data_IF_338260800139
#
_entry.id   IF_338260800139
#
_cell.length_a   1.000
_cell.length_b   1.000
_cell.length_c   1.000
_cell.angle_alpha   90.00
_cell.angle_beta   90.00
_cell.angle_gamma   90.00
#
_symmetry.space_group_name_H-M   'P 1'
#
loop_
_entity.id
_entity.type
_entity.pdbx_description
1 polymer ?
#
# COMPACT_ATOMS: atom_id res chain seq x y z
N UNK A 1 38.42 -54.54 -46.49
CA UNK A 1 37.73 -54.15 -47.73
C UNK A 1 37.02 -52.85 -47.31
N UNK A 2 37.41 -51.82 -47.76
CA UNK A 2 36.88 -50.01 -46.90
C UNK A 2 35.55 -50.05 -47.52
N UNK A 3 34.48 -50.05 -46.51
CA UNK A 3 32.73 -50.06 -47.22
C UNK A 3 33.07 -48.85 -48.37
N UNK A 4 32.20 -48.87 -49.29
CA UNK A 4 31.67 -48.50 -50.24
C UNK A 4 30.70 -47.12 -49.55
N UNK A 5 30.54 -46.52 -49.66
CA UNK A 5 29.75 -45.20 -49.11
C UNK A 5 28.86 -44.34 -50.21
N UNK A 6 27.54 -45.52 -51.14
CA UNK A 6 26.56 -44.44 -51.58
C UNK A 6 24.87 -43.87 -50.50
N UNK A 7 24.72 -43.67 -51.37
CA UNK A 7 22.98 -42.86 -50.77
C UNK A 7 22.72 -44.01 -50.01
N UNK A 8 22.07 -44.63 -50.67
CA UNK A 8 21.21 -46.25 -50.37
C UNK A 8 21.92 -46.35 -49.12
N UNK A 9 23.24 -46.59 -49.16
CA UNK A 9 24.16 -47.32 -47.75
C UNK A 9 23.66 -46.49 -46.78
N UNK A 10 23.99 -45.54 -47.09
CA UNK A 10 23.84 -44.10 -45.99
C UNK A 10 22.47 -44.70 -45.12
N UNK A 11 21.35 -44.52 -45.90
CA UNK A 11 19.84 -44.70 -45.58
C UNK A 11 19.82 -45.48 -45.02
N UNK A 12 20.27 -46.92 -45.17
CA UNK A 12 20.69 -48.63 -45.05
C UNK A 12 20.81 -48.51 -43.05
N UNK A 13 22.34 -48.31 -43.29
CA UNK A 13 22.96 -47.69 -41.77
C UNK A 13 22.37 -46.77 -41.31
N UNK A 14 21.79 -46.12 -41.50
CA UNK A 14 20.93 -45.06 -40.49
C UNK A 14 19.51 -45.85 -40.11
N UNK A 15 18.67 -46.21 -41.26
CA UNK A 15 17.64 -47.91 -40.41
C UNK A 15 18.12 -48.14 -39.00
N UNK A 16 19.43 -48.92 -39.30
CA UNK A 16 19.69 -50.14 -38.62
C UNK A 16 20.29 -48.84 -37.42
N UNK A 17 20.74 -48.05 -37.42
CA UNK A 17 21.21 -47.41 -36.41
C UNK A 17 19.81 -47.32 -35.53
N UNK A 18 18.78 -46.55 -35.87
CA UNK A 18 17.66 -46.78 -35.64
C UNK A 18 16.72 -47.42 -34.72
N UNK A 19 16.68 -48.69 -35.44
CA UNK A 19 16.13 -50.00 -35.03
C UNK A 19 17.03 -50.35 -33.81
N UNK A 20 18.07 -49.86 -33.55
CA UNK A 20 18.71 -50.12 -32.51
C UNK A 20 18.60 -50.03 -31.49
N UNK A 21 17.47 -48.63 -31.18
CA UNK A 21 16.99 -47.71 -30.19
C UNK A 21 17.89 -46.69 -29.75
N UNK A 22 18.98 -46.61 -30.38
CA UNK A 22 20.17 -45.59 -30.22
C UNK A 22 19.44 -44.45 -30.41
N UNK A 23 19.61 -43.39 -29.48
CA UNK A 23 19.31 -41.81 -29.96
C UNK A 23 19.94 -41.25 -31.68
N UNK A 24 19.02 -40.92 -32.38
CA UNK A 24 19.60 -40.40 -33.31
C UNK A 24 19.78 -38.75 -32.74
N UNK A 25 19.98 -38.37 -31.78
CA UNK A 25 20.79 -37.01 -31.49
C UNK A 25 21.87 -36.91 -32.23
N UNK A 26 22.64 -35.78 -32.64
CA UNK A 26 23.69 -35.18 -33.55
C UNK A 26 25.13 -36.02 -32.53
N UNK A 27 24.63 -35.56 -31.52
CA UNK A 27 25.81 -36.04 -30.21
C UNK A 27 25.86 -37.08 -30.13
N UNK A 28 24.97 -38.12 -30.34
CA UNK A 28 25.24 -39.47 -29.86
C UNK A 28 25.16 -40.23 -31.16
N UNK A 29 25.31 -39.68 -32.24
CA UNK A 29 25.38 -40.43 -33.18
C UNK A 29 27.12 -39.44 -33.70
N UNK A 30 27.52 -38.44 -32.94
CA UNK A 30 29.10 -38.08 -33.10
C UNK A 30 30.08 -39.53 -32.13
N UNK A 31 29.33 -39.61 -30.88
CA UNK A 31 30.10 -40.54 -30.23
C UNK A 31 29.73 -41.99 -30.82
N UNK A 32 28.79 -42.56 -31.00
CA UNK A 32 28.67 -43.78 -31.92
C UNK A 32 29.29 -44.23 -33.01
N UNK A 33 28.63 -43.64 -33.93
CA UNK A 33 28.79 -43.52 -35.41
C UNK A 33 29.12 -42.50 -36.28
N UNK A 34 30.35 -41.73 -35.46
CA UNK A 34 31.00 -40.55 -36.03
C UNK A 34 31.16 -40.53 -38.22
N UNK A 35 31.10 -42.33 -38.59
CA UNK A 35 31.59 -42.52 -39.37
C UNK A 35 30.45 -41.82 -40.81
N UNK A 36 29.50 -42.97 -39.90
CA UNK A 36 27.58 -42.28 -40.76
C UNK A 36 27.47 -41.25 -40.75
N UNK A 37 27.70 -40.29 -39.29
CA UNK A 37 27.19 -38.75 -39.36
C UNK A 37 27.96 -37.70 -40.36
N UNK A 38 29.79 -38.31 -40.73
CA UNK A 38 30.33 -37.53 -41.87
C UNK A 38 29.85 -38.19 -43.55
N UNK A 39 29.46 -39.06 -43.46
CA UNK A 39 28.68 -39.38 -45.00
C UNK A 39 27.55 -39.14 -45.04
N UNK A 40 26.41 -39.13 -43.80
CA UNK A 40 25.40 -38.43 -44.06
C UNK A 40 25.45 -36.64 -44.61
N UNK A 41 26.39 -35.87 -43.57
CA UNK A 41 26.88 -34.65 -44.47
C UNK A 41 27.22 -34.94 -45.65
N UNK A 42 27.81 -35.18 -46.11
CA UNK A 42 28.86 -35.17 -47.21
C UNK A 42 27.68 -35.81 -48.27
N UNK A 43 27.08 -36.34 -48.56
CA UNK A 43 26.29 -36.95 -48.99
C UNK A 43 24.57 -36.00 -49.39
N UNK A 44 24.57 -35.61 -48.53
CA UNK A 44 22.77 -34.89 -47.88
C UNK A 44 23.05 -33.42 -47.62
N UNK A 45 24.09 -33.09 -47.69
CA UNK A 45 24.24 -31.75 -47.07
C UNK A 45 24.59 -31.43 -45.82
N UNK A 46 23.16 -31.75 -45.03
CA UNK A 46 23.21 -31.25 -43.47
C UNK A 46 22.46 -32.81 -42.70
N UNK A 47 22.95 -32.88 -41.25
CA UNK A 47 21.99 -33.51 -40.86
C UNK A 47 21.00 -33.52 -40.58
N UNK A 48 20.44 -31.97 -40.18
CA UNK A 48 18.90 -31.62 -40.26
C UNK A 48 18.46 -31.88 -41.43
N UNK A 49 19.12 -31.41 -42.84
CA UNK A 49 17.84 -31.74 -43.87
C UNK A 49 18.06 -33.08 -44.18
N UNK A 50 18.46 -34.23 -43.66
CA UNK A 50 18.45 -35.30 -44.02
C UNK A 50 17.65 -36.18 -43.21
N UNK A 51 17.72 -35.61 -41.71
CA UNK A 51 16.83 -36.54 -40.60
C UNK A 51 14.85 -35.78 -41.37
N UNK A 52 14.91 -34.49 -41.55
CA UNK A 52 13.97 -33.70 -41.88
C UNK A 52 13.19 -34.50 -43.07
N UNK A 53 13.86 -35.04 -44.56
CA UNK A 53 13.80 -35.76 -45.33
C UNK A 53 13.14 -36.80 -45.53
N UNK A 54 13.47 -37.72 -43.76
CA UNK A 54 13.04 -38.60 -43.42
C UNK A 54 11.67 -38.83 -42.76
N UNK A 55 11.44 -37.61 -42.57
CA UNK A 55 10.03 -37.26 -41.83
C UNK A 55 10.82 -37.18 -40.58
N UNK A 56 11.87 -37.23 -39.86
CA UNK A 56 11.60 -36.18 -38.21
C UNK A 56 11.98 -35.17 -38.45
N UNK A 57 11.08 -34.63 -36.97
CA UNK A 57 11.51 -33.29 -36.82
C UNK A 57 12.84 -33.07 -36.26
N UNK A 58 13.80 -32.47 -36.74
CA UNK A 58 15.10 -31.96 -36.33
C UNK A 58 14.98 -31.74 -35.07
N UNK A 59 14.21 -30.78 -34.75
CA UNK A 59 14.45 -30.06 -33.47
C UNK A 59 13.65 -30.73 -31.56
N UNK A 60 12.40 -31.97 -32.33
CA UNK A 60 12.14 -33.56 -31.28
C UNK A 60 13.30 -33.91 -31.27
N UNK A 61 14.02 -34.08 -32.45
CA UNK A 61 15.59 -35.18 -32.58
C UNK A 61 16.76 -34.58 -31.79
N UNK A 62 16.71 -33.22 -31.21
CA UNK A 62 17.73 -32.62 -30.70
C UNK A 62 17.37 -31.90 -29.29
N UNK A 63 16.07 -31.74 -28.75
CA UNK A 63 15.28 -31.72 -27.66
C UNK A 63 15.33 -30.04 -27.39
N UNK A 64 15.74 -29.40 -28.64
CA UNK A 64 15.35 -27.85 -28.19
C UNK A 64 15.27 -27.09 -29.24
N UNK A 65 15.03 -25.74 -29.15
CA UNK A 65 14.36 -24.83 -30.40
C UNK A 65 16.24 -24.36 -31.13
N UNK A 66 15.99 -24.43 -32.71
CA UNK A 66 16.84 -24.14 -32.79
C UNK A 66 16.53 -22.25 -33.30
N UNK A 67 17.54 -21.26 -33.01
CA UNK A 67 17.34 -19.65 -33.29
C UNK A 67 18.06 -19.35 -34.46
N UNK A 68 17.43 -18.73 -35.33
CA UNK A 68 17.80 -17.28 -36.25
C UNK A 68 17.47 -16.03 -36.16
N UNK A 69 18.39 -15.26 -36.28
CA UNK A 69 17.66 -14.14 -36.25
C UNK A 69 16.23 -13.70 -36.99
N UNK A 70 15.61 -14.26 -37.88
CA UNK A 70 14.39 -14.24 -38.60
C UNK A 70 13.60 -14.92 -37.90
N UNK A 71 14.02 -16.09 -37.26
CA UNK A 71 13.05 -16.83 -36.24
C UNK A 71 12.19 -15.83 -34.90
N UNK A 72 14.04 -15.43 -34.21
CA UNK A 72 13.89 -14.22 -33.08
C UNK A 72 12.58 -12.91 -33.62
N UNK A 73 13.14 -12.64 -34.68
CA UNK A 73 12.25 -11.49 -35.41
C UNK A 73 10.40 -12.13 -35.75
N UNK A 74 10.32 -13.15 -36.21
CA UNK A 74 9.29 -13.29 -36.08
C UNK A 74 8.33 -13.57 -35.02
N UNK A 75 9.33 -14.60 -33.95
CA UNK A 75 8.60 -15.00 -32.42
C UNK A 75 8.13 -13.02 -32.01
N UNK A 76 9.30 -12.65 -31.62
CA UNK A 76 9.04 -11.20 -31.12
C UNK A 76 7.60 -10.64 -31.62
N UNK A 77 7.57 -10.49 -32.76
CA UNK A 77 6.28 -9.88 -33.30
C UNK A 77 5.06 -10.59 -33.41
N UNK A 78 4.73 -12.18 -33.56
CA UNK A 78 3.71 -12.87 -33.19
C UNK A 78 3.43 -12.35 -31.92
N UNK A 79 4.14 -12.28 -31.05
CA UNK A 79 3.90 -12.20 -29.48
C UNK A 79 3.32 -10.45 -29.49
N UNK A 80 3.84 -9.48 -30.20
CA UNK A 80 3.03 -8.38 -29.88
C UNK A 80 1.49 -8.56 -30.86
N UNK A 81 1.03 -9.35 -31.69
CA UNK A 81 -0.14 -9.44 -32.13
C UNK A 81 -1.00 -9.97 -31.62
N UNK A 82 -0.06 -11.13 -30.40
CA UNK A 82 -1.25 -11.67 -29.90
C UNK A 82 -1.72 -10.98 -28.48
N UNK A 83 -0.80 -9.62 -28.14
CA UNK A 83 -1.02 -8.18 -27.40
C UNK A 83 -0.54 -8.82 -26.37
N UNK A 84 0.56 -10.15 -26.25
CA UNK A 84 1.45 -9.85 -25.35
C UNK A 84 2.61 -9.14 -25.32
N UNK A 85 3.25 -8.73 -23.51
CA UNK A 85 4.44 -7.12 -23.53
C UNK A 85 5.64 -8.23 -23.99
N UNK A 86 6.15 -7.21 -24.70
CA UNK A 86 7.22 -7.21 -25.75
C UNK A 86 8.64 -6.33 -24.08
N UNK A 87 7.74 -6.48 -23.35
CA UNK A 87 8.77 -5.73 -21.98
C UNK A 87 10.06 -6.39 -21.60
N UNK A 88 11.57 -6.04 -21.38
CA UNK A 88 12.26 -7.65 -21.29
C UNK A 88 12.07 -8.12 -20.09
N UNK A 89 11.59 -7.24 -18.88
CA UNK A 89 11.41 -8.07 -17.64
C UNK A 89 9.91 -9.31 -17.64
N UNK A 90 9.18 -8.65 -18.53
CA UNK A 90 8.35 -9.78 -18.67
C UNK A 90 8.44 -10.76 -19.60
N UNK A 91 9.38 -10.79 -20.85
CA UNK A 91 9.67 -12.00 -21.72
C UNK A 91 10.69 -12.70 -20.44
N UNK A 92 11.33 -12.45 -19.60
CA UNK A 92 12.42 -13.16 -18.82
C UNK A 92 11.39 -13.86 -17.73
N UNK A 93 10.90 -13.76 -17.87
CA UNK A 93 9.68 -14.40 -17.12
C UNK A 93 8.70 -15.85 -17.55
N UNK A 94 8.38 -15.52 -18.94
CA UNK A 94 7.51 -16.08 -19.77
C UNK A 94 8.48 -16.70 -20.49
N UNK A 95 8.96 -16.12 -21.52
CA UNK A 95 9.99 -16.79 -22.80
C UNK A 95 11.31 -16.70 -22.45
N UNK A 96 12.35 -16.91 -21.54
CA UNK A 96 13.22 -16.81 -21.25
C UNK A 96 14.76 -17.02 -22.25
N UNK A 97 13.86 -18.42 -22.94
CA UNK A 97 14.58 -18.99 -24.01
C UNK A 97 15.19 -17.69 -25.37
N UNK A 98 13.80 -16.94 -25.34
CA UNK A 98 13.34 -16.37 -27.07
C UNK A 98 14.36 -14.95 -26.32
N UNK A 99 14.41 -14.45 -25.08
CA UNK A 99 15.18 -13.14 -24.67
C UNK A 99 16.67 -13.82 -25.03
N UNK A 100 17.16 -14.82 -24.45
CA UNK A 100 18.53 -15.55 -24.55
C UNK A 100 18.99 -15.38 -25.51
N UNK A 101 18.01 -15.82 -26.80
CA UNK A 101 18.66 -16.05 -27.91
C UNK A 101 18.73 -14.40 -28.92
N UNK A 102 17.50 -13.91 -28.57
CA UNK A 102 17.83 -12.18 -28.92
C UNK A 102 18.92 -11.75 -28.45
N UNK A 103 19.66 -11.59 -26.94
CA UNK A 103 20.81 -11.07 -27.10
C UNK A 103 22.12 -11.74 -27.62
N UNK A 104 21.73 -13.00 -27.78
CA UNK A 104 22.76 -13.82 -28.42
C UNK A 104 23.03 -13.35 -29.73
N UNK A 105 22.37 -13.26 -30.65
CA UNK A 105 22.31 -13.15 -31.72
C UNK A 105 22.19 -11.84 -32.25
N UNK A 106 21.46 -10.59 -31.58
CA UNK A 106 22.09 -9.40 -31.91
C UNK A 106 22.48 -8.23 -30.97
N UNK A 107 22.99 -9.16 -29.95
CA UNK A 107 24.20 -8.95 -28.92
C UNK A 107 23.94 -7.85 -28.04
N UNK A 108 22.42 -7.31 -27.72
CA UNK A 108 21.87 -6.93 -26.69
C UNK A 108 20.34 -6.91 -26.82
N UNK A 109 19.55 -6.78 -26.19
CA UNK A 109 17.58 -6.77 -26.06
C UNK A 109 17.45 -6.01 -27.11
N UNK A 110 18.35 -4.59 -26.83
CA UNK A 110 17.97 -3.14 -27.67
C UNK A 110 17.89 -3.48 -29.29
N UNK A 111 19.37 -4.32 -29.47
CA UNK A 111 19.32 -4.30 -31.09
C UNK A 111 18.73 -5.40 -31.72
N UNK A 112 17.85 -6.31 -30.97
CA UNK A 112 17.00 -6.89 -31.02
C UNK A 112 15.96 -6.71 -30.77
N UNK A 113 15.16 -5.88 -30.21
CA UNK A 113 14.09 -5.41 -30.58
C UNK A 113 13.63 -4.20 -31.61
N UNK A 114 15.05 -2.73 -31.65
CA UNK A 114 15.05 -2.51 -32.99
C UNK A 114 15.49 -2.84 -34.20
N UNK A 115 16.00 -4.20 -34.43
CA UNK A 115 15.70 -4.70 -35.86
C UNK A 115 14.11 -5.31 -35.60
N UNK A 116 13.43 -5.54 -35.35
CA UNK A 116 12.14 -5.99 -35.35
C UNK A 116 11.00 -4.99 -35.42
N UNK A 117 11.54 -3.79 -35.71
CA UNK A 117 10.75 -2.35 -35.90
C UNK A 117 9.86 -2.25 -34.53
N UNK A 118 10.71 -2.27 -33.27
CA UNK A 118 10.04 -1.79 -32.01
C UNK A 118 11.02 -0.76 -31.35
N UNK A 119 10.31 0.32 -30.96
CA UNK A 119 11.37 1.13 -30.19
C UNK A 119 11.56 0.65 -29.06
N UNK A 120 13.10 1.04 -28.61
CA UNK A 120 13.25 0.22 -27.44
C UNK A 120 13.20 1.01 -26.09
N UNK A 121 13.09 2.16 -26.17
CA UNK A 121 12.68 3.04 -25.11
C UNK A 121 11.41 3.04 -24.60
N UNK A 122 9.81 2.29 -25.31
CA UNK A 122 8.80 1.81 -24.71
C UNK A 122 9.03 0.70 -24.27
N UNK A 123 9.54 0.10 -23.86
CA UNK A 123 9.88 -1.86 -24.15
C UNK A 123 10.96 -1.50 -22.58
N UNK A 124 11.83 -0.66 -21.76
CA UNK A 124 12.44 -0.98 -21.23
C UNK A 124 11.54 -0.66 -19.39
N UNK A 125 10.95 -0.45 -19.25
CA UNK A 125 9.75 -0.71 -17.73
C UNK A 125 10.80 0.01 -16.73
N UNK A 126 11.78 0.88 -17.26
CA UNK A 126 12.74 2.00 -16.36
C UNK A 126 12.45 3.58 -17.36
N UNK A 127 11.51 4.14 -16.27
CA UNK A 127 11.21 5.37 -16.35
C UNK A 127 12.37 5.84 -16.27
N UNK A 128 13.45 6.21 -17.56
CA UNK A 128 14.51 7.79 -17.83
C UNK A 128 14.20 8.92 -17.48
N UNK A 129 14.23 9.61 -16.24
CA UNK A 129 13.89 11.20 -16.16
C UNK A 129 15.05 12.00 -16.73
N UNK A 130 14.65 12.81 -17.83
CA UNK A 130 15.90 14.22 -18.36
C UNK A 130 14.86 14.96 -18.28
N UNK A 131 15.70 16.13 -18.86
CA UNK A 131 14.94 17.64 -18.49
C UNK A 131 13.90 17.94 -19.20
N UNK A 132 14.02 17.88 -20.36
CA UNK A 132 12.83 17.56 -21.39
C UNK A 132 11.32 16.56 -20.83
N UNK A 133 11.51 15.41 -20.43
CA UNK A 133 10.73 14.60 -20.24
C UNK A 133 9.85 15.11 -18.59
N UNK A 134 10.67 15.23 -17.92
CA UNK A 134 10.05 16.57 -16.66
C UNK A 134 9.32 17.59 -16.94
N UNK A 135 9.74 18.10 -17.79
CA UNK A 135 9.22 19.73 -18.43
C UNK A 135 8.00 19.03 -18.96
N UNK A 136 7.65 18.10 -19.90
CA UNK A 136 6.84 17.61 -20.52
C UNK A 136 5.61 17.13 -19.65
N UNK A 137 6.05 15.97 -18.71
CA UNK A 137 4.90 15.64 -17.64
C UNK A 137 4.67 16.42 -16.46
N UNK A 138 5.47 17.27 -16.55
CA UNK A 138 5.12 18.82 -15.18
C UNK A 138 3.94 19.49 -15.62
N UNK A 139 4.14 19.48 -17.16
CA UNK A 139 3.15 20.31 -17.71
C UNK A 139 1.93 19.95 -18.09
N UNK A 140 2.15 18.75 -18.19
CA UNK A 140 0.43 17.86 -18.46
C UNK A 140 0.15 17.85 -17.07
N UNK A 141 0.70 17.32 -15.77
CA UNK A 141 -0.17 17.51 -14.62
C UNK A 141 -0.28 18.76 -14.20
N UNK A 142 0.39 19.90 -13.94
CA UNK A 142 0.21 21.00 -14.29
C UNK A 142 -1.18 22.13 -14.83
N UNK A 143 -1.75 21.13 -16.30
CA UNK A 143 -2.81 21.67 -16.77
C UNK A 143 -3.94 20.58 -16.55
N UNK A 144 -3.88 19.49 -15.01
CA UNK A 144 -4.88 19.04 -15.02
C UNK A 144 -5.41 19.70 -13.98
N UNK A 145 -6.92 19.66 -13.62
CA UNK A 145 -7.66 20.68 -12.77
C UNK A 145 -7.63 20.14 -11.27
N UNK A 146 -7.28 18.55 -11.46
CA UNK A 146 -7.70 18.20 -10.15
C UNK A 146 -6.11 17.76 -9.53
N UNK A 147 -5.21 18.37 -9.52
CA UNK A 147 -3.92 18.90 -9.06
C UNK A 147 -3.87 20.27 -8.77
N UNK A 148 -3.78 20.63 -7.54
CA UNK A 148 -3.98 21.88 -6.92
C UNK A 148 -3.09 22.10 -6.08
N UNK A 149 -2.43 21.04 -5.85
CA UNK A 149 -1.40 21.03 -4.73
C UNK A 149 0.22 20.20 -5.05
N UNK A 150 1.11 20.54 -4.51
CA UNK A 150 2.22 19.75 -4.70
C UNK A 150 2.64 18.43 -4.32
N UNK A 151 1.51 18.15 -3.09
CA UNK A 151 1.05 16.93 -2.35
C UNK A 151 0.76 15.97 -3.34
N UNK A 152 -0.68 16.27 -4.04
CA UNK A 152 -1.43 15.47 -4.70
C UNK A 152 -0.60 15.56 -5.77
N UNK A 153 0.38 15.86 -6.20
CA UNK A 153 1.10 15.92 -7.93
C UNK A 153 2.04 14.88 -7.42
N UNK A 154 2.63 14.98 -6.25
CA UNK A 154 3.70 13.57 -6.09
C UNK A 154 2.95 12.48 -5.55
N UNK A 155 1.14 12.28 -5.10
CA UNK A 155 0.71 11.18 -4.45
C UNK A 155 0.33 10.45 -5.51
N UNK A 156 0.35 11.42 -7.40
CA UNK A 156 -0.05 10.83 -8.73
C UNK A 156 1.16 10.18 -9.14
N UNK A 157 2.74 11.08 -8.87
CA UNK A 157 3.83 10.59 -9.57
C UNK A 157 4.77 10.88 -9.00
N UNK A 158 5.21 10.07 -8.13
CA UNK A 158 6.26 10.24 -7.21
C UNK A 158 7.82 10.18 -7.88
N UNK A 159 7.99 9.46 -9.21
CA UNK A 159 8.92 9.52 -9.76
C UNK A 159 9.15 10.94 -10.52
N UNK A 160 8.09 11.54 -10.69
CA UNK A 160 8.29 12.81 -11.06
C UNK A 160 8.58 14.15 -10.37
N UNK A 161 7.93 14.04 -8.98
CA UNK A 161 8.45 14.54 -7.92
C UNK A 161 9.82 14.71 -7.61
N UNK A 162 10.24 13.02 -7.93
CA UNK A 162 11.94 13.01 -7.25
C UNK A 162 12.72 13.76 -8.63
N UNK A 163 11.87 14.01 -9.81
CA UNK A 163 13.07 13.92 -10.66
C UNK A 163 12.96 15.70 -10.87
N UNK A 164 11.95 16.24 -10.88
CA UNK A 164 11.66 17.93 -10.45
C UNK A 164 12.65 18.70 -9.28
N UNK A 165 12.85 17.57 -7.67
CA UNK A 165 13.63 18.50 -7.10
C UNK A 165 15.11 17.91 -7.90
N UNK A 166 15.15 17.05 -8.36
CA UNK A 166 16.72 16.03 -8.46
C UNK A 166 17.31 17.41 -9.43
N UNK A 167 16.28 17.63 -10.78
CA UNK A 167 17.17 18.49 -11.72
C UNK A 167 16.67 20.00 -11.68
N UNK A 168 15.69 20.40 -11.03
CA UNK A 168 15.28 21.81 -10.88
C UNK A 168 15.35 22.38 -9.46
N UNK A 169 15.54 21.26 -8.59
CA UNK A 169 15.51 21.96 -7.28
C UNK A 169 14.18 21.96 -6.36
N UNK A 170 13.28 22.99 -7.26
CA UNK A 170 12.39 23.78 -6.50
C UNK A 170 11.09 23.63 -7.77
N UNK A 171 9.78 23.21 -6.90
CA UNK A 171 8.72 23.88 -7.75
C UNK A 171 8.77 25.13 -8.19
N UNK A 172 9.37 26.16 -7.68
CA UNK A 172 9.44 27.56 -8.15
C UNK A 172 10.32 27.80 -9.05
N UNK A 173 11.79 26.97 -8.99
CA UNK A 173 12.76 27.02 -10.10
C UNK A 173 12.04 26.78 -11.38
N UNK A 174 11.70 25.27 -11.56
CA UNK A 174 10.72 24.66 -12.94
C UNK A 174 9.97 25.63 -13.40
N UNK A 175 8.61 26.09 -12.27
CA UNK A 175 7.36 27.02 -12.97
C UNK A 175 8.27 28.46 -13.11
N UNK A 176 9.41 28.78 -12.12
CA UNK A 176 9.57 30.19 -13.04
C UNK A 176 10.43 30.37 -14.47
N UNK A 177 11.34 28.94 -14.30
CA UNK A 177 11.97 28.85 -16.24
C UNK A 177 10.82 28.79 -16.66
N UNK A 178 9.71 28.04 -16.79
CA UNK A 178 8.43 27.61 -17.47
C UNK A 178 7.28 29.11 -17.53
N UNK A 179 7.82 29.82 -16.70
CA UNK A 179 7.09 31.10 -16.65
C UNK A 179 5.59 30.98 -15.91
N UNK A 180 5.74 29.68 -15.31
CA UNK A 180 3.94 29.27 -15.06
C UNK A 180 3.91 30.33 -13.48
N UNK A 181 2.74 30.16 -12.97
CA UNK A 181 2.28 30.73 -11.84
C UNK A 181 2.08 29.44 -10.68
N UNK A 182 3.36 29.82 -9.73
CA UNK A 182 3.31 29.02 -8.53
C UNK A 182 2.08 28.29 -7.84
N UNK A 183 1.21 29.68 -7.63
CA UNK A 183 0.10 29.69 -6.55
C UNK A 183 -0.69 28.07 -6.73
N UNK A 184 -1.03 27.97 -8.76
CA UNK A 184 -1.63 26.90 -9.21
C UNK A 184 -1.78 25.88 -8.25
N UNK A 185 -0.67 25.53 -8.00
CA UNK A 185 0.22 24.17 -7.14
C UNK A 185 1.05 24.23 -5.75
N UNK A 186 0.75 25.61 -5.41
CA UNK A 186 0.85 25.90 -4.07
C UNK A 186 -0.01 27.16 -3.55
N UNK A 187 -1.34 26.92 -3.34
CA UNK A 187 -1.94 27.86 -2.33
C UNK A 187 -1.32 28.54 -1.72
N UNK A 188 -1.10 30.12 -1.12
CA UNK A 188 -0.98 30.64 -0.48
C UNK A 188 -1.48 30.21 0.95
N UNK A 189 -0.49 29.10 1.58
CA UNK A 189 -1.31 28.75 3.09
C UNK A 189 -1.64 30.07 3.65
N UNK A 190 -2.97 30.21 4.36
CA UNK A 190 -3.23 31.56 5.22
C UNK A 190 -2.12 30.89 6.43
N UNK A 191 -1.62 32.19 6.69
CA UNK A 191 -0.82 32.07 8.16
C UNK A 191 -1.52 32.71 9.20
N UNK A 192 -1.78 31.36 9.95
CA UNK A 192 -2.44 31.81 11.39
C UNK A 192 -1.67 32.96 12.11
N UNK A 193 -2.40 33.70 12.27
CA UNK A 193 -1.91 35.27 13.88
C UNK A 193 -1.74 34.04 15.17
N UNK A 194 -0.64 35.02 16.03
CA UNK A 194 -1.29 34.64 17.32
C UNK A 194 -2.46 34.90 17.63
N UNK A 195 -3.10 36.01 17.65
CA UNK A 195 -4.50 36.65 17.71
C UNK A 195 -5.48 35.28 17.06
N UNK A 196 -5.31 34.70 16.06
CA UNK A 196 -6.21 33.54 15.66
C UNK A 196 -6.22 32.07 16.73
N UNK A 197 -5.26 31.75 17.16
CA UNK A 197 -4.84 30.92 18.20
C UNK A 197 -5.65 31.34 19.52
N UNK A 198 -4.93 32.39 20.07
CA UNK A 198 -5.66 33.01 20.83
C UNK A 198 -7.59 33.37 21.33
N UNK A 199 -7.98 33.34 19.90
CA UNK A 199 -9.22 33.61 19.84
C UNK A 199 -10.19 32.55 19.61
N UNK A 200 -9.38 31.28 19.16
CA UNK A 200 -9.29 29.58 19.23
C UNK A 200 -9.78 29.19 20.40
N UNK A 201 -8.72 29.51 21.30
CA UNK A 201 -8.73 29.06 22.66
C UNK A 201 -9.57 29.52 23.66
N UNK A 202 -9.85 30.83 23.29
CA UNK A 202 -10.74 31.72 24.43
C UNK A 202 -12.10 30.98 24.24
N UNK A 203 -12.45 30.90 22.70
CA UNK A 203 -13.68 30.51 22.36
C UNK A 203 -13.70 28.74 22.67
N UNK A 204 -12.85 27.64 22.57
CA UNK A 204 -12.90 26.20 23.07
C UNK A 204 -13.57 26.70 24.57
N UNK A 205 -12.52 27.35 25.23
CA UNK A 205 -13.13 27.91 26.73
C UNK A 205 -14.64 27.99 26.99
N UNK A 206 -14.86 28.88 26.46
CA UNK A 206 -16.32 29.77 26.39
C UNK A 206 -17.03 28.26 26.07
N UNK A 207 -16.99 27.57 25.31
CA UNK A 207 -17.35 25.84 24.85
C UNK A 207 -17.42 24.91 25.76
N UNK A 208 -16.69 25.24 27.10
CA UNK A 208 -16.60 24.24 28.25
C UNK A 208 -15.72 22.65 27.37
N UNK A 209 -14.79 23.31 26.02
CA UNK A 209 -14.07 22.03 25.82
C UNK A 209 -12.53 22.46 26.07
N UNK A 210 -12.30 21.47 26.39
CA UNK A 210 -11.18 20.90 26.79
C UNK A 210 -9.79 21.87 26.39
N UNK A 211 -9.14 22.47 27.01
CA UNK A 211 -7.61 23.18 26.48
C UNK A 211 -6.31 22.19 26.54
N UNK A 212 -6.51 21.02 26.74
CA UNK A 212 -5.52 20.62 25.99
C UNK A 212 -5.06 20.15 24.82
N UNK A 213 -3.99 20.48 23.92
CA UNK A 213 -3.09 20.10 22.95
C UNK A 213 -4.25 19.05 21.62
N UNK A 214 -4.65 17.90 22.37
CA UNK A 214 -5.45 17.00 21.44
C UNK A 214 -7.19 17.66 21.39
N UNK A 215 -7.58 18.55 22.05
CA UNK A 215 -8.95 18.98 22.10
C UNK A 215 -9.02 20.18 21.34
N UNK A 216 -7.80 20.76 21.55
CA UNK A 216 -7.66 22.18 20.91
C UNK A 216 -7.19 21.72 19.13
N UNK A 217 -6.37 21.02 19.02
CA UNK A 217 -5.85 20.01 17.57
C UNK A 217 -7.44 19.94 16.67
N UNK A 218 -8.08 19.29 17.06
CA UNK A 218 -9.64 18.69 16.50
C UNK A 218 -9.92 20.03 15.93
N UNK A 219 -10.51 21.34 16.48
CA UNK A 219 -10.96 22.30 15.74
C UNK A 219 -9.80 23.47 15.30
N UNK A 220 -8.16 22.73 15.20
CA UNK A 220 -7.30 24.08 14.88
C UNK A 220 -6.31 22.89 14.80
N UNK A 221 -6.05 22.23 13.78
CA UNK A 221 -4.78 21.17 13.25
C UNK A 221 -3.37 21.97 13.43
N UNK A 222 -3.60 23.11 13.38
CA UNK A 222 -2.01 23.98 13.27
C UNK A 222 -1.97 24.62 14.67
N UNK A 223 -2.57 24.06 15.73
CA UNK A 223 -2.59 25.04 17.37
C UNK A 223 -1.09 24.73 17.87
N UNK A 224 -0.16 23.66 17.61
CA UNK A 224 0.96 23.60 18.43
C UNK A 224 1.98 24.44 17.72
N UNK A 225 1.65 24.13 15.97
CA UNK A 225 2.63 24.95 15.57
C UNK A 225 2.55 26.23 15.68
N UNK A 226 1.57 26.79 15.99
CA UNK A 226 1.43 28.35 15.60
C UNK A 226 1.70 28.90 17.27
N UNK A 227 1.36 27.96 18.08
CA UNK A 227 2.03 28.15 19.30
C UNK A 227 3.29 28.40 19.81
N UNK A 228 3.72 27.19 18.90
CA UNK A 228 5.86 27.05 19.29
C UNK A 228 6.20 28.44 18.45
N UNK A 229 5.53 28.64 17.38
CA UNK A 229 6.25 29.89 16.57
C UNK A 229 5.83 31.34 17.27
N UNK A 230 4.82 31.59 17.57
CA UNK A 230 4.69 32.91 18.46
C UNK A 230 5.14 32.79 19.91
N UNK A 231 4.18 32.17 20.78
CA UNK A 231 4.63 31.82 21.87
C UNK A 231 5.66 31.36 22.53
N UNK A 232 6.26 30.19 21.56
CA UNK A 232 7.90 29.50 21.93
C UNK A 232 7.36 28.72 22.17
N UNK A 233 5.90 28.30 23.10
CA UNK A 233 5.06 26.81 23.37
C UNK A 233 4.13 26.51 23.31
N UNK A 234 3.02 25.07 23.15
CA UNK A 234 1.34 25.87 23.79
C UNK A 234 1.51 25.89 25.09
N UNK A 235 2.13 25.61 25.99
CA UNK A 235 1.99 26.21 27.43
C UNK A 235 1.75 28.06 27.16
N UNK A 236 2.78 28.01 26.89
CA UNK A 236 3.11 29.83 27.12
C UNK A 236 1.60 30.57 26.36
N UNK A 237 1.25 29.94 25.26
CA UNK A 237 0.02 29.92 24.58
C UNK A 237 -1.01 30.12 25.65
N UNK A 238 -1.13 29.35 26.48
CA UNK A 238 -2.55 29.39 27.44
C UNK A 238 -2.66 29.76 28.79
N UNK A 239 -1.32 30.73 29.15
CA UNK A 239 -0.62 31.15 29.91
C UNK A 239 -0.95 32.40 29.23
N UNK A 240 -0.93 33.42 28.39
CA UNK A 240 -1.54 34.13 27.88
C UNK A 240 -2.83 34.83 27.97
N UNK A 241 -3.60 33.65 28.20
CA UNK A 241 -5.46 33.14 28.19
C UNK A 241 -5.91 33.13 29.95
N UNK A 242 -4.45 32.98 30.97
CA UNK A 242 -5.10 33.24 32.05
C UNK A 242 -5.15 31.25 32.17
N UNK A 243 -4.31 30.31 31.76
CA UNK A 243 -4.93 28.71 32.32
C UNK A 243 -3.13 28.55 32.29
N UNK A 244 -3.38 27.65 33.55
CA UNK A 244 -2.62 27.33 33.27
C UNK A 244 -1.96 25.88 32.78
N UNK A 245 -1.09 25.38 31.79
CA UNK A 245 -0.61 23.94 31.33
C UNK A 245 -0.35 23.10 32.16
N UNK A 246 -1.68 22.24 32.27
CA UNK A 246 -1.09 21.27 33.24
C UNK A 246 0.01 19.85 32.79
N UNK A 247 0.72 20.20 33.47
CA UNK A 247 2.13 19.04 33.61
C UNK A 247 1.84 17.34 33.17
N UNK A 248 1.32 17.32 31.81
CA UNK A 248 0.72 16.33 31.62
C UNK A 248 1.56 14.77 30.73
N UNK A 249 2.91 15.25 30.91
CA UNK A 249 3.89 14.10 30.62
C UNK A 249 3.65 12.58 31.57
N UNK A 250 3.33 12.73 32.73
CA UNK A 250 3.03 11.52 33.68
C UNK A 250 1.41 11.20 32.80
N UNK A 251 0.28 12.32 33.13
CA UNK A 251 -0.96 12.18 32.61
C UNK A 251 -1.28 11.15 31.26
N UNK A 252 -0.60 11.18 29.96
CA UNK A 252 -0.93 10.50 29.14
C UNK A 252 -0.39 9.17 29.36
N UNK A 253 0.50 8.73 29.99
CA UNK A 253 1.10 6.89 30.27
C UNK A 253 0.03 7.02 31.20
N UNK A 254 -0.19 7.86 32.75
CA UNK A 254 -1.58 7.25 33.39
C UNK A 254 -2.51 7.06 32.50
N UNK A 255 -3.49 7.95 32.01
CA UNK A 255 -4.56 8.10 31.31
C UNK A 255 -4.53 6.64 30.28
N UNK A 256 -3.38 6.57 29.02
CA UNK A 256 -3.27 5.41 28.67
C UNK A 256 -3.75 3.81 29.48
N UNK A 257 -2.74 3.37 30.41
CA UNK A 257 -2.95 2.72 31.59
C UNK A 257 -4.25 2.26 32.28
N UNK A 258 -5.01 3.40 32.83
CA UNK A 258 -6.02 3.32 33.39
C UNK A 258 -7.16 3.36 32.23
N UNK A 259 -6.96 3.51 30.55
CA UNK A 259 -7.77 3.67 29.73
C UNK A 259 -7.73 1.92 29.30
N UNK A 260 -6.43 0.84 29.68
CA UNK A 260 -6.72 -0.80 29.28
C UNK A 260 -7.18 -1.17 31.07
N UNK A 261 -6.75 -0.38 31.79
CA UNK A 261 -7.48 -1.00 33.43
C UNK A 261 -9.08 -0.49 32.99
N UNK A 262 -9.80 0.37 32.48
CA UNK A 262 -10.97 0.49 32.18
C UNK A 262 -11.47 -0.64 31.19
N UNK A 263 -10.78 -0.46 30.21
CA UNK A 263 -10.96 -1.89 28.65
C UNK A 263 -11.23 -3.07 29.75
N UNK A 264 -10.28 -3.70 30.29
CA UNK A 264 -10.27 -5.06 31.20
C UNK A 264 -11.67 -4.95 32.52
N UNK A 265 -11.61 -4.13 32.95
CA UNK A 265 -12.75 -4.11 33.84
C UNK A 265 -14.29 -4.17 33.25
N UNK A 266 -14.30 -3.40 31.67
CA UNK A 266 -15.62 -3.72 30.64
C UNK A 266 -15.58 -4.92 30.39
N UNK A 267 -14.74 -5.67 30.52
CA UNK A 267 -14.56 -7.48 29.49
C UNK A 267 -14.76 -8.01 31.25
N UNK A 268 -14.49 -7.39 32.33
CA UNK A 268 -15.53 -8.49 33.51
C UNK A 268 -16.44 -8.56 33.65
N UNK A 269 -17.08 -7.11 33.48
CA UNK A 269 -18.36 -6.92 33.53
C UNK A 269 -19.02 -7.75 32.03
N UNK A 270 -18.87 -7.85 30.95
CA UNK A 270 -19.41 -8.34 29.59
C UNK A 270 -19.73 -10.00 29.77
N UNK A 271 -18.32 -10.47 30.56
CA UNK A 271 -18.53 -11.84 31.05
C UNK A 271 -19.61 -11.97 31.91
N UNK A 272 -19.72 -11.39 33.07
CA UNK A 272 -20.98 -11.32 33.90
C UNK A 272 -22.52 -11.21 32.71
N UNK A 273 -22.40 -10.48 32.13
CA UNK A 273 -24.21 -9.50 31.86
C UNK A 273 -24.38 -9.58 30.51
N UNK A 274 -23.16 -9.98 29.65
CA UNK A 274 -23.08 -10.19 28.00
C UNK A 274 -22.53 -11.13 27.49
N UNK A 275 -22.67 -12.36 28.14
CA UNK A 275 -21.97 -13.23 27.79
C UNK A 275 -21.64 -13.71 26.16
N UNK A 276 -22.60 -13.34 25.61
CA UNK A 276 -22.46 -13.11 23.60
C UNK A 276 -21.75 -12.55 23.26
N UNK A 277 -21.11 -11.75 24.00
CA UNK A 277 -19.68 -10.44 23.34
C UNK A 277 -18.47 -11.40 23.56
N UNK A 278 -17.91 -10.73 22.39
CA UNK A 278 -16.15 -11.74 22.28
C UNK A 278 -15.56 -10.27 22.34
N UNK A 279 -14.35 -10.58 23.70
CA UNK A 279 -13.77 -9.93 24.25
C UNK A 279 -12.54 -9.67 23.00
N UNK A 280 -12.02 -9.11 22.41
CA UNK A 280 -11.02 -8.59 21.49
C UNK A 280 -11.21 -9.70 20.02
N UNK A 281 -11.91 -9.61 19.37
CA UNK A 281 -12.68 -10.26 18.11
C UNK A 281 -11.40 -9.80 17.34
N UNK A 282 -11.39 -10.88 16.45
CA UNK A 282 -10.23 -11.14 15.70
C UNK A 282 -10.74 -11.32 13.98
N UNK A 283 -11.47 -11.75 13.91
CA UNK A 283 -12.66 -11.77 12.66
C UNK A 283 -12.59 -10.85 11.60
N UNK A 284 -12.07 -9.84 11.98
CA UNK A 284 -12.06 -8.02 10.97
C UNK A 284 -10.47 -7.95 10.11
N UNK A 285 -10.31 -7.96 9.06
CA UNK A 285 -8.80 -7.77 8.30
C UNK A 285 -8.56 -6.06 8.52
N UNK A 286 -7.17 -6.59 9.80
CA UNK A 286 -6.49 -4.97 10.23
C UNK A 286 -7.16 -4.05 11.26
N UNK A 287 -8.21 -4.49 12.05
CA UNK A 287 -8.94 -3.63 13.16
C UNK A 287 -9.32 -5.23 14.17
N UNK A 288 -9.33 -4.62 15.30
CA UNK A 288 -9.78 -5.57 16.15
C UNK A 288 -10.46 -4.54 17.36
N UNK A 289 -11.91 -4.48 17.34
CA UNK A 289 -12.88 -4.17 18.33
C UNK A 289 -12.42 -4.45 19.76
N UNK A 290 -12.99 -3.91 20.60
CA UNK A 290 -12.75 -4.13 22.28
C UNK A 290 -13.80 -5.25 22.10
N UNK A 291 -15.03 -5.23 22.11
CA UNK A 291 -15.78 -6.23 21.67
C UNK A 291 -17.10 -6.44 20.64
N UNK A 292 -17.42 -7.30 20.21
CA UNK A 292 -18.23 -7.78 19.11
C UNK A 292 -19.14 -8.88 20.08
N UNK A 293 -20.40 -8.37 19.42
CA UNK A 293 -21.84 -9.18 19.24
C UNK A 293 -21.83 -9.68 18.35
N UNK A 294 -21.82 -10.99 17.48
CA UNK A 294 -21.60 -11.71 16.75
C UNK A 294 -22.93 -11.61 16.09
N UNK A 295 -24.09 -11.85 17.08
CA UNK A 295 -25.56 -12.21 16.66
C UNK A 295 -26.22 -10.70 16.22
N UNK A 296 -26.34 -9.64 17.02
CA UNK A 296 -26.85 -8.20 16.52
C UNK A 296 -25.55 -7.22 15.45
N UNK A 297 -24.69 -8.28 15.10
CA UNK A 297 -23.35 -7.38 14.68
C UNK A 297 -22.97 -5.91 15.08
N UNK A 298 -22.98 -5.69 16.19
CA UNK A 298 -22.58 -4.55 17.21
C UNK A 298 -21.29 -5.09 17.30
N UNK A 299 -21.04 -3.52 17.42
CA UNK A 299 -19.18 -3.55 18.29
C UNK A 299 -19.68 -2.54 19.47
N UNK A 300 -19.02 -2.83 20.41
CA UNK A 300 -18.81 -1.98 21.27
C UNK A 300 -17.12 -1.69 21.78
N UNK A 301 -16.92 -0.21 21.96
CA UNK A 301 -15.69 0.09 22.16
C UNK A 301 -15.51 1.08 23.35
N UNK A 302 -14.63 0.53 24.52
CA UNK A 302 -14.44 0.97 25.24
C UNK A 302 -13.37 1.96 25.39
N UNK A 303 -14.13 3.68 26.37
CA UNK A 303 -13.19 4.79 26.17
C UNK A 303 -13.11 5.29 27.53
N UNK A 304 -12.13 5.60 28.09
CA UNK A 304 -12.20 5.89 29.33
C UNK A 304 -12.75 7.08 28.94
N UNK A 305 -13.34 8.71 28.44
CA UNK A 305 -13.82 9.65 28.34
C UNK A 305 -14.60 9.86 27.23
N UNK A 306 -16.00 10.38 27.42
CA UNK A 306 -17.07 10.44 26.60
C UNK A 306 -16.76 11.37 25.25
N UNK A 307 -15.54 12.71 25.55
CA UNK A 307 -15.12 13.56 24.58
C UNK A 307 -14.02 12.88 23.90
N UNK A 308 -13.73 11.92 24.17
CA UNK A 308 -12.22 10.51 23.46
C UNK A 308 -12.77 10.10 22.09
N UNK A 309 -13.58 10.13 21.75
CA UNK A 309 -14.38 9.39 20.83
C UNK A 309 -14.60 10.26 19.74
N UNK A 310 -14.95 11.73 19.81
CA UNK A 310 -14.94 12.52 18.50
C UNK A 310 -13.34 13.14 17.91
N UNK A 311 -12.11 12.42 18.69
CA UNK A 311 -10.95 12.54 18.27
C UNK A 311 -10.30 11.36 17.46
N UNK A 312 -11.27 10.25 17.84
CA UNK A 312 -10.67 8.79 17.03
C UNK A 312 -11.24 8.61 15.91
N UNK A 313 -10.47 8.21 14.53
CA UNK A 313 -11.37 7.68 13.82
C UNK A 313 -12.27 6.66 13.84
N UNK A 314 -12.38 6.29 15.28
CA UNK A 314 -13.21 5.06 15.60
C UNK A 314 -14.71 4.72 14.56
N UNK A 315 -15.12 6.01 14.55
CA UNK A 315 -16.66 5.78 13.73
C UNK A 315 -16.14 5.20 12.49
N UNK A 316 -15.50 6.13 12.22
CA UNK A 316 -14.95 5.97 10.30
C UNK A 316 -14.72 4.23 10.48
N UNK A 317 -13.78 4.21 11.40
CA UNK A 317 -12.98 2.58 11.30
C UNK A 317 -13.65 1.40 11.45
N UNK A 318 -15.16 1.42 12.70
CA UNK A 318 -15.78 0.57 12.91
C UNK A 318 -17.24 0.48 11.60
N UNK A 319 -17.67 1.64 11.46
CA UNK A 319 -19.09 1.51 10.92
C UNK A 319 -19.21 0.92 9.74
N UNK A 320 -18.24 0.53 8.56
CA UNK A 320 -18.03 -0.41 7.79
C UNK A 320 -18.04 -1.64 8.30
N UNK A 321 -18.27 -2.38 9.64
CA UNK A 321 -17.84 -3.68 9.81
C UNK A 321 -19.00 -4.15 11.10
N UNK A 322 -19.99 -2.84 11.43
CA UNK A 322 -20.97 -2.97 12.16
C UNK A 322 -22.43 -2.20 12.14
N UNK A 323 -23.40 -2.86 12.23
CA UNK A 323 -24.91 -2.53 12.27
C UNK A 323 -24.99 -1.25 12.97
N UNK A 324 -24.34 -1.29 14.49
CA UNK A 324 -24.34 -0.61 15.63
C UNK A 324 -23.29 -0.18 16.35
N UNK A 325 -22.55 0.71 16.35
CA UNK A 325 -21.83 1.02 16.92
C UNK A 325 -21.85 1.86 18.37
N UNK A 326 -21.56 1.16 19.58
CA UNK A 326 -21.69 1.51 20.62
C UNK A 326 -20.64 1.79 21.50
N UNK A 327 -20.50 3.17 22.14
CA UNK A 327 -18.81 3.32 22.88
C UNK A 327 -19.59 3.25 24.23
N UNK A 328 -18.99 2.61 25.04
CA UNK A 328 -18.90 2.74 26.41
C UNK A 328 -18.17 3.46 27.36
N UNK A 329 -18.31 4.52 28.16
CA UNK A 329 -17.43 5.56 28.22
C UNK A 329 -17.44 5.76 29.92
N UNK A 330 -16.80 5.54 30.53
CA UNK A 330 -16.38 5.68 32.58
C UNK A 330 -16.83 7.38 32.88
N UNK A 331 -16.59 8.50 31.89
CA UNK A 331 -16.33 9.61 32.77
C UNK A 331 -16.90 10.96 31.41
N UNK A 332 -17.49 11.75 32.21
CA UNK A 332 -17.54 12.98 31.43
C UNK A 332 -18.98 13.05 30.51
N UNK A 333 -19.70 14.03 30.47
CA UNK A 333 -21.44 14.60 30.05
C UNK A 333 -21.04 13.67 28.85
N UNK A 334 -23.26 13.36 28.79
CA UNK A 334 -23.46 12.83 27.33
C UNK A 334 -23.59 13.59 26.63
N UNK A 335 -22.87 13.37 25.32
CA UNK A 335 -22.54 14.15 24.14
C UNK A 335 -23.81 13.85 23.10
N UNK A 336 -24.70 15.44 22.74
CA UNK A 336 -25.45 14.98 21.39
C UNK A 336 -25.00 14.79 20.65
N UNK A 337 -24.96 13.59 19.38
CA UNK A 337 -24.40 13.72 18.33
C UNK A 337 -25.44 13.36 17.38
N UNK A 338 -25.29 13.38 15.79
CA UNK A 338 -25.78 13.85 14.36
C UNK A 338 -25.60 11.85 13.66
N UNK A 339 -24.49 11.25 14.60
CA UNK A 339 -24.11 10.26 13.51
C UNK A 339 -24.98 9.06 13.53
N UNK A 340 -25.48 8.42 12.29
CA UNK A 340 -26.34 7.47 12.67
C UNK A 340 -25.62 5.91 12.75
N UNK A 341 -26.16 5.57 13.70
CA UNK A 341 -25.41 4.25 14.10
C UNK A 341 -24.46 3.91 15.19
N UNK A 342 -24.41 5.25 15.53
CA UNK A 342 -23.43 5.69 16.73
C UNK A 342 -24.32 5.50 18.33
N UNK A 343 -24.07 4.97 19.48
CA UNK A 343 -24.58 5.22 20.66
C UNK A 343 -23.89 4.96 21.85
N UNK A 344 -23.81 6.53 22.67
CA UNK A 344 -22.60 6.39 23.57
C UNK A 344 -23.27 6.43 25.07
N UNK A 345 -22.97 5.17 25.42
CA UNK A 345 -23.37 4.85 26.67
C UNK A 345 -22.83 5.00 27.89
N UNK A 346 -23.03 5.49 29.14
CA UNK A 346 -22.31 5.54 30.40
C UNK A 346 -22.29 4.12 30.91
N UNK A 347 -20.94 3.79 31.60
CA UNK A 347 -21.07 2.52 32.22
C UNK A 347 -21.80 2.59 33.22
N UNK A 348 -21.90 3.45 33.72
CA UNK A 348 -22.91 3.88 35.07
C UNK A 348 -24.38 2.70 34.84
N UNK A 349 -24.75 2.60 33.65
CA UNK A 349 -25.78 2.32 32.88
C UNK A 349 -26.24 0.43 32.98
N UNK A 350 -24.91 -0.15 33.00
CA UNK A 350 -24.70 -1.38 33.78
C UNK A 350 -25.04 -1.43 34.80
N UNK A 351 -24.99 -0.28 36.32
CA UNK A 351 -24.49 -0.32 37.32
C UNK A 351 -25.67 -1.12 38.16
N UNK A 352 -27.10 -1.11 37.66
CA UNK A 352 -28.16 -1.65 38.04
C UNK A 352 -28.27 -3.28 37.94
N UNK A 353 -27.68 -3.28 36.68
CA UNK A 353 -27.79 -4.89 36.35
C UNK A 353 -26.71 -6.05 36.81
N UNK A 354 -25.55 -5.23 36.81
CA UNK A 354 -24.55 -5.64 37.53
C UNK A 354 -24.78 -6.37 39.23
N UNK A 355 -25.42 -5.19 39.73
CA UNK A 355 -25.95 -5.51 41.44
C UNK A 355 -26.80 -6.96 41.41
N UNK A 356 -28.12 -6.32 40.18
CA UNK A 356 -28.73 -7.33 40.41
C UNK A 356 -28.37 -8.97 39.92
N UNK A 357 -27.16 -8.88 39.55
CA UNK A 357 -26.60 -10.04 39.21
C UNK A 357 -25.52 -10.85 40.36
N UNK A 358 -25.68 -9.92 41.29
CA UNK A 358 -24.94 -9.90 42.61
C UNK A 358 -22.99 -9.58 42.29
N UNK A 359 -22.95 -8.84 41.40
CA UNK A 359 -21.45 -8.39 40.98
C UNK A 359 -21.43 -6.61 41.43
N UNK A 360 -21.84 -6.66 42.95
CA UNK A 360 -21.55 -5.04 43.01
C UNK A 360 -20.35 -4.54 43.31
N UNK A 361 -19.38 -5.90 43.48
CA UNK A 361 -17.52 -5.38 43.54
C UNK A 361 -17.26 -5.04 42.06
N UNK A 362 -18.24 -5.32 41.41
CA UNK A 362 -17.67 -4.77 39.76
C UNK A 362 -18.16 -3.15 39.64
N UNK A 363 -18.60 -2.69 40.34
CA UNK A 363 -19.04 -0.86 40.43
C UNK A 363 -18.25 -0.24 41.04
N UNK A 364 -17.71 -1.21 42.04
CA UNK A 364 -17.14 -0.30 43.14
C UNK A 364 -15.89 -0.30 42.51
N UNK A 365 -15.09 -0.65 41.82
CA UNK A 365 -13.65 -1.10 40.56
C UNK A 365 -14.01 0.22 39.82
N UNK A 366 -15.31 0.13 38.99
CA UNK A 366 -15.63 1.29 38.08
C UNK A 366 -15.31 2.38 39.08
N UNK A 367 -16.14 2.62 40.04
CA UNK A 367 -15.94 4.21 40.66
C UNK A 367 -14.62 4.11 41.04
N UNK A 368 -13.91 3.07 41.38
CA UNK A 368 -12.29 3.37 42.07
C UNK A 368 -11.56 4.25 40.68
N UNK A 369 -11.68 3.77 40.07
CA UNK A 369 -10.88 4.35 38.78
C UNK A 369 -11.63 5.59 38.54
N UNK A 370 -12.44 6.22 38.30
CA UNK A 370 -13.23 7.12 38.24
C UNK A 370 -13.20 8.35 39.26
N UNK A 371 -12.94 7.66 40.47
CA UNK A 371 -12.42 8.67 41.73
C UNK A 371 -10.87 9.34 41.41
N UNK A 372 -10.05 8.18 40.89
CA UNK A 372 -8.54 8.48 40.39
C UNK A 372 -8.10 9.58 39.76
N UNK A 373 -9.32 9.71 38.67
CA UNK A 373 -8.96 10.65 37.56
C UNK A 373 -9.85 11.96 37.53
N UNK A 374 -9.11 13.51 37.76
CA UNK A 374 -9.98 14.62 38.00
C UNK A 374 -11.30 14.77 37.12
N UNK A 375 -12.70 15.00 37.33
CA UNK A 375 -13.49 15.53 36.71
C UNK A 375 -13.33 16.84 35.79
N UNK A 376 -13.30 16.28 34.84
CA UNK A 376 -12.75 18.18 34.05
C UNK A 376 -14.35 18.88 34.54
N UNK A 377 -13.72 19.82 34.92
CA UNK A 377 -14.82 20.80 35.80
C UNK A 377 -16.03 21.26 34.76
N UNK A 378 -16.75 20.76 34.02
CA UNK A 378 -17.77 21.44 33.32
C UNK A 378 -18.86 21.88 34.20
N UNK A 379 -18.62 22.99 34.87
CA UNK A 379 -19.61 23.87 35.76
C UNK A 379 -21.03 23.22 35.35
N UNK A 380 -21.97 22.59 35.96
CA UNK A 380 -23.27 22.17 35.77
C UNK A 380 -24.94 23.32 35.40
N UNK A 381 -24.08 24.25 35.30
CA UNK A 381 -25.02 25.78 35.50
C UNK A 381 -25.27 26.28 33.62
N UNK A 382 -24.50 25.68 32.72
CA UNK A 382 -24.68 26.00 31.48
C UNK A 382 -25.13 25.13 30.61
N UNK A 383 -26.47 24.24 30.92
CA UNK A 383 -26.90 23.19 29.61
C UNK A 383 -28.29 24.55 29.88
N UNK A 384 -28.88 25.33 30.16
CA UNK A 384 -29.90 26.52 29.73
C UNK A 384 -29.83 27.53 28.75
N UNK A 385 -29.34 27.29 27.93
CA UNK A 385 -29.47 28.61 26.48
C UNK A 385 -29.75 27.58 24.68
#
# INVERSE_FOLDING_TARGET
MKKRWDAQMVLREFSLFVLSGESITPKNMKAKRNDLLVQIRRKFGSYQSFVERLGYDYEEVIGFTVWSKDRIAMEIQARQEEGKSVKRADMEKECPALLSAAIKYFGSFKAATEACGLPYEENLGFTWWDRGKVIREFLQMYGDESVTTVSQLRDKNRGLDHAIRKIFGTYDAICEELGLDVTKIRPEVYEWSAEDLLRVLKDCRSKGMPLNVMSVHSVFPSAVKVATRHFGSYAAALSEIGEEYPLHAEDHLRTSAMGHEFESLLAEAFTLIRPDFQYHYRGFAGIVPDFYGAATRQIVDAKLSSWSIFNCDTVKKYTPYCTDLTVVYLRGPDIKHGIDNLTLVPVSDYYEELNAAGHAGMVAKFERIRRTIPECAATPELIAA
#
